data_IF_680856264040
#
_entry.id   IF_680856264040
#
_cell.length_a   1.000
_cell.length_b   1.000
_cell.length_c   1.000
_cell.angle_alpha   90.00
_cell.angle_beta   90.00
_cell.angle_gamma   90.00
#
_symmetry.space_group_name_H-M   'P 1'
#
loop_
_entity.id
_entity.type
_entity.pdbx_description
1 polymer ?
#
# COMPACT_ATOMS: atom_id res chain seq x y z
N UNK A 1 44.33 -12.15 -63.81
CA UNK A 1 43.53 -10.74 -63.85
C UNK A 1 43.42 -10.17 -62.61
N UNK A 2 44.00 -9.55 -61.86
CA UNK A 2 44.41 -8.25 -62.11
C UNK A 2 42.80 -7.34 -62.03
N UNK A 3 43.00 -5.95 -61.10
CA UNK A 3 44.05 -5.32 -60.38
C UNK A 3 43.66 -4.39 -59.22
N UNK A 4 44.92 -3.89 -58.40
CA UNK A 4 44.67 -3.25 -57.67
C UNK A 4 46.27 -1.44 -57.56
N UNK A 5 46.49 -0.90 -56.67
CA UNK A 5 45.60 -0.12 -55.44
C UNK A 5 45.49 1.22 -56.03
N UNK A 6 45.13 2.43 -55.05
CA UNK A 6 44.81 2.69 -53.90
C UNK A 6 45.89 3.63 -53.10
N UNK A 7 44.87 4.22 -52.08
CA UNK A 7 46.17 5.20 -51.21
C UNK A 7 46.53 6.92 -52.01
N UNK A 8 46.66 7.90 -51.51
CA UNK A 8 47.32 8.35 -50.04
C UNK A 8 46.65 9.39 -49.44
N UNK A 9 47.79 10.26 -48.53
CA UNK A 9 47.27 11.29 -48.01
C UNK A 9 48.34 12.47 -47.87
N UNK A 10 47.55 13.97 -47.30
CA UNK A 10 48.62 14.91 -46.60
C UNK A 10 48.89 16.28 -47.05
N UNK A 11 49.31 17.11 -45.93
CA UNK A 11 49.43 18.81 -45.99
C UNK A 11 48.42 19.73 -46.03
N UNK A 12 48.62 20.66 -45.50
CA UNK A 12 49.90 21.80 -45.27
C UNK A 12 49.55 23.40 -44.93
N UNK A 13 50.36 24.02 -44.16
CA UNK A 13 50.28 25.01 -43.71
C UNK A 13 50.43 26.41 -44.45
N UNK A 14 49.77 27.72 -44.50
CA UNK A 14 50.74 29.09 -43.40
C UNK A 14 49.29 29.78 -42.89
N UNK A 15 49.87 30.94 -43.08
CA UNK A 15 49.59 31.91 -41.58
C UNK A 15 48.70 33.77 -42.33
N UNK A 16 48.08 34.14 -41.65
CA UNK A 16 47.57 35.38 -42.24
C UNK A 16 47.18 36.22 -41.15
N UNK A 17 47.34 37.30 -40.77
CA UNK A 17 47.12 38.47 -39.32
C UNK A 17 46.54 39.57 -39.94
N UNK A 18 45.59 40.08 -39.21
CA UNK A 18 45.12 41.56 -39.03
C UNK A 18 44.24 41.69 -37.72
N UNK A 19 44.76 42.47 -36.96
CA UNK A 19 43.80 42.81 -36.13
C UNK A 19 43.49 44.48 -35.99
N UNK A 20 42.33 44.70 -35.97
CA UNK A 20 41.49 46.32 -35.20
C UNK A 20 40.29 45.88 -34.59
N UNK A 21 39.46 46.67 -34.30
CA UNK A 21 38.27 47.04 -33.43
C UNK A 21 37.60 46.90 -32.02
N UNK A 22 37.62 47.53 -31.50
CA UNK A 22 36.66 47.45 -30.50
C UNK A 22 35.69 48.01 -30.60
N UNK A 23 34.52 48.13 -30.02
CA UNK A 23 33.92 48.03 -28.78
C UNK A 23 32.47 47.57 -29.08
N UNK A 24 31.72 46.54 -27.85
CA UNK A 24 30.59 46.32 -27.80
C UNK A 24 30.07 45.29 -26.97
N UNK A 25 30.75 45.56 -25.54
CA UNK A 25 29.76 44.48 -24.45
C UNK A 25 28.45 44.69 -24.17
N UNK A 26 27.52 44.37 -24.38
CA UNK A 26 26.22 44.55 -24.50
C UNK A 26 26.19 43.20 -23.13
N UNK A 27 25.87 43.64 -22.14
CA UNK A 27 25.48 42.48 -20.83
C UNK A 27 24.94 41.88 -21.55
N UNK A 28 25.08 40.45 -21.63
CA UNK A 28 24.13 39.15 -21.94
C UNK A 28 23.52 39.48 -20.72
N UNK A 29 22.00 39.10 -20.90
CA UNK A 29 21.05 38.67 -20.49
C UNK A 29 21.03 37.26 -20.35
N UNK A 30 21.55 36.77 -19.21
CA UNK A 30 21.54 35.43 -19.22
C UNK A 30 20.47 35.39 -19.33
N UNK A 31 19.97 34.33 -19.96
CA UNK A 31 18.63 33.59 -20.23
C UNK A 31 19.03 32.81 -19.10
N UNK A 32 18.66 32.58 -17.76
CA UNK A 32 18.52 32.12 -16.42
C UNK A 32 17.81 30.47 -17.21
N UNK A 33 18.64 29.62 -17.57
CA UNK A 33 17.95 28.23 -18.52
C UNK A 33 17.05 27.29 -17.54
N UNK A 34 15.66 27.79 -17.31
CA UNK A 34 15.16 27.12 -16.15
C UNK A 34 15.21 25.57 -16.82
N UNK A 35 15.42 25.13 -16.14
CA UNK A 35 15.53 23.39 -15.86
C UNK A 35 14.14 23.26 -15.10
N UNK A 36 13.62 22.55 -16.65
CA UNK A 36 11.76 21.90 -16.22
C UNK A 36 12.18 20.91 -14.95
N UNK A 37 13.27 20.21 -15.52
CA UNK A 37 13.04 18.23 -14.77
C UNK A 37 13.25 19.53 -13.17
N UNK A 38 13.91 20.29 -12.21
CA UNK A 38 13.90 20.85 -11.40
C UNK A 38 12.31 21.59 -10.73
N UNK A 39 11.84 22.34 -12.13
CA UNK A 39 10.78 23.07 -11.83
C UNK A 39 9.05 21.71 -11.71
N UNK A 40 9.35 20.88 -12.64
CA UNK A 40 8.75 19.46 -12.31
C UNK A 40 9.21 19.14 -11.15
N UNK A 41 10.02 18.83 -10.79
CA UNK A 41 9.89 17.82 -9.23
C UNK A 41 9.61 19.04 -8.14
N UNK A 42 10.07 20.19 -8.31
CA UNK A 42 9.62 20.93 -7.30
C UNK A 42 8.20 21.40 -6.93
N UNK A 43 7.34 21.19 -8.18
CA UNK A 43 5.88 21.31 -8.11
C UNK A 43 5.30 19.41 -7.81
N UNK A 44 5.80 18.75 -8.15
CA UNK A 44 5.43 17.30 -7.62
C UNK A 44 5.83 17.11 -6.00
N UNK A 45 6.61 17.93 -5.25
CA UNK A 45 6.87 17.96 -3.95
C UNK A 45 5.93 18.31 -3.15
N UNK A 46 5.42 19.95 -3.89
CA UNK A 46 4.33 20.76 -3.81
C UNK A 46 2.89 19.90 -3.51
N UNK A 47 2.73 19.48 -4.64
CA UNK A 47 1.07 19.03 -4.71
C UNK A 47 1.20 17.57 -3.74
N UNK A 48 2.57 16.78 -3.42
CA UNK A 48 2.17 16.11 -2.57
C UNK A 48 2.62 16.40 -0.75
N UNK A 49 2.72 17.52 -0.74
CA UNK A 49 3.23 18.21 0.54
C UNK A 49 1.40 18.91 0.58
N UNK A 50 0.83 19.48 -0.24
CA UNK A 50 -0.53 19.88 -0.24
C UNK A 50 -1.77 18.68 -0.03
N UNK A 51 -1.39 17.32 -0.69
CA UNK A 51 -2.02 16.55 -0.37
C UNK A 51 -2.03 15.83 1.19
N UNK A 52 -0.87 15.58 1.41
CA UNK A 52 -0.54 15.24 3.00
C UNK A 52 -0.96 16.42 3.97
N UNK A 53 -0.92 17.49 3.75
CA UNK A 53 -1.92 18.64 4.08
C UNK A 53 -3.24 18.36 4.02
N UNK A 54 -3.58 17.91 3.15
CA UNK A 54 -5.25 17.35 2.69
C UNK A 54 -5.66 16.59 3.80
N UNK A 55 -5.41 15.72 3.49
CA UNK A 55 -5.88 14.02 4.39
C UNK A 55 -5.28 14.45 6.26
N UNK A 56 -4.22 15.21 6.58
CA UNK A 56 -3.79 15.17 8.10
C UNK A 56 -4.87 16.29 8.64
N UNK A 57 -5.57 16.97 7.16
CA UNK A 57 -6.49 17.73 7.90
C UNK A 57 -7.76 17.54 8.23
N UNK A 58 -8.42 16.22 6.93
CA UNK A 58 -9.62 15.25 6.50
C UNK A 58 -9.55 14.16 8.12
N UNK A 59 -7.97 13.93 8.74
CA UNK A 59 -8.22 13.30 9.72
C UNK A 59 -8.11 13.65 11.08
N UNK A 60 -8.26 14.67 11.38
CA UNK A 60 -8.45 15.72 11.86
C UNK A 60 -9.94 16.09 11.94
N UNK A 61 -10.77 16.11 10.86
CA UNK A 61 -12.27 16.18 11.10
C UNK A 61 -13.07 15.30 11.22
N UNK A 62 -12.48 14.18 10.79
CA UNK A 62 -13.48 12.57 10.71
C UNK A 62 -12.97 12.09 11.98
N UNK A 63 -11.90 12.31 12.74
CA UNK A 63 -11.71 12.34 14.08
C UNK A 63 -12.09 13.43 15.19
N UNK A 64 -13.35 14.50 14.64
CA UNK A 64 -14.04 15.15 15.51
C UNK A 64 -15.22 14.58 15.30
N UNK A 65 -16.06 14.31 13.93
CA UNK A 65 -17.43 13.70 13.33
C UNK A 65 -17.30 12.35 14.51
N UNK A 66 -16.24 11.37 14.16
CA UNK A 66 -16.63 9.86 15.22
C UNK A 66 -16.79 9.90 16.59
N UNK A 67 -16.31 11.26 16.99
CA UNK A 67 -16.32 12.13 18.53
C UNK A 67 -17.99 12.32 18.24
N UNK A 68 -18.82 13.13 18.08
CA UNK A 68 -19.99 13.14 17.80
C UNK A 68 -20.81 12.67 17.79
N UNK A 69 -20.74 11.21 16.64
CA UNK A 69 -21.55 10.52 15.83
C UNK A 69 -21.59 9.54 17.46
N UNK A 70 -20.48 9.22 18.17
CA UNK A 70 -20.71 8.21 19.27
C UNK A 70 -21.06 8.79 20.33
N UNK A 71 -21.28 10.34 20.34
CA UNK A 71 -21.87 11.00 21.98
C UNK A 71 -23.57 11.06 21.21
N UNK A 72 -23.94 11.08 19.90
CA UNK A 72 -25.43 11.13 19.76
C UNK A 72 -25.87 9.62 19.83
N UNK A 73 -25.31 8.75 19.56
CA UNK A 73 -25.45 7.31 19.97
C UNK A 73 -25.57 7.11 21.63
N UNK A 74 -25.01 8.03 21.60
CA UNK A 74 -24.70 7.67 23.15
C UNK A 74 -23.99 6.45 24.06
N UNK A 75 -22.80 6.03 23.36
CA UNK A 75 -21.67 5.23 23.03
C UNK A 75 -20.25 5.93 23.49
N UNK A 76 -19.41 5.32 23.92
CA UNK A 76 -18.08 5.64 23.74
C UNK A 76 -17.44 4.61 22.74
N UNK A 77 -16.29 5.84 22.55
CA UNK A 77 -14.70 5.08 22.15
C UNK A 77 -14.07 4.04 22.82
N UNK A 78 -13.93 2.75 22.29
CA UNK A 78 -13.06 1.87 22.84
C UNK A 78 -11.67 2.14 22.91
N UNK A 79 -11.08 3.27 21.46
CA UNK A 79 -9.88 3.51 22.16
C UNK A 79 -9.61 5.09 21.35
N UNK A 80 -8.64 5.74 21.51
CA UNK A 80 -8.44 7.05 20.82
C UNK A 80 -8.44 7.27 19.81
N UNK A 81 -9.82 7.98 18.98
CA UNK A 81 -9.52 8.43 17.74
C UNK A 81 -9.31 8.98 17.07
N UNK A 82 -8.08 8.17 16.33
CA UNK A 82 -7.46 8.80 15.38
C UNK A 82 -6.74 7.74 14.12
N UNK A 83 -6.92 8.54 13.30
CA UNK A 83 -6.45 7.97 11.80
C UNK A 83 -4.99 7.62 11.80
N UNK A 84 -4.75 6.29 11.49
CA UNK A 84 -3.36 6.36 11.58
C UNK A 84 -2.64 5.32 10.32
N UNK A 85 -3.56 4.85 8.89
CA UNK A 85 -3.34 4.77 7.97
C UNK A 85 -1.86 5.75 7.31
N UNK A 86 -1.07 6.05 6.57
CA UNK A 86 0.46 6.25 6.12
C UNK A 86 -0.34 7.49 5.32
N UNK A 87 -1.04 7.16 3.95
CA UNK A 87 -1.77 8.11 3.14
C UNK A 87 -3.07 8.91 3.06
N UNK A 88 -3.79 8.23 3.72
CA UNK A 88 -5.01 8.33 3.86
C UNK A 88 -6.05 6.93 3.68
N UNK A 89 -5.75 5.71 3.52
CA UNK A 89 -6.39 4.75 3.47
C UNK A 89 -7.48 4.26 4.31
N UNK A 90 -7.55 4.48 5.54
CA UNK A 90 -8.47 5.02 6.93
C UNK A 90 -9.15 6.03 6.58
N UNK A 91 -9.04 6.91 5.77
CA UNK A 91 -9.89 8.21 6.11
C UNK A 91 -11.01 8.34 4.58
N UNK A 92 -10.26 7.45 3.21
CA UNK A 92 -11.05 6.89 2.21
C UNK A 92 -12.36 6.21 2.43
N UNK A 93 -11.46 5.36 3.28
CA UNK A 93 -12.35 4.09 4.23
C UNK A 93 -13.65 4.27 4.75
N UNK A 94 -13.31 5.00 5.99
CA UNK A 94 -14.04 5.81 6.99
C UNK A 94 -15.47 7.10 5.62
N UNK A 95 -15.03 7.81 4.93
CA UNK A 95 -16.16 7.83 3.93
C UNK A 95 -16.69 6.78 3.13
N UNK A 96 -16.14 5.90 2.61
CA UNK A 96 -16.86 5.18 1.84
C UNK A 96 -17.76 3.97 2.93
N UNK A 97 -17.42 4.19 4.25
CA UNK A 97 -18.75 3.33 5.52
C UNK A 97 -19.56 4.33 5.92
N UNK A 98 -19.07 5.81 5.52
CA UNK A 98 -19.75 7.26 5.55
C UNK A 98 -20.36 7.32 7.45
N UNK A 99 -19.19 6.71 8.06
CA UNK A 99 -18.98 6.93 9.35
C UNK A 99 -19.63 6.30 10.36
N UNK A 100 -20.12 4.95 9.83
CA UNK A 100 -20.85 3.93 10.42
C UNK A 100 -20.26 3.49 11.75
N UNK A 101 -20.59 3.45 13.07
CA UNK A 101 -19.74 2.84 14.31
C UNK A 101 -19.72 1.77 14.29
N UNK A 102 -20.01 0.40 13.40
CA UNK A 102 -20.80 -0.49 13.69
C UNK A 102 -20.32 -1.56 12.51
N UNK A 103 -19.85 -2.38 11.92
CA UNK A 103 -19.47 -3.46 11.29
C UNK A 103 -18.25 -4.41 11.82
N UNK A 104 -17.71 -5.01 10.99
CA UNK A 104 -17.17 -6.43 11.07
C UNK A 104 -15.85 -5.81 9.96
N UNK A 105 -14.84 -5.82 10.34
CA UNK A 105 -13.47 -5.74 9.95
C UNK A 105 -12.80 -6.87 9.57
N UNK A 106 -11.39 -7.15 8.77
CA UNK A 106 -10.39 -8.27 9.06
C UNK A 106 -8.98 -7.36 8.45
N UNK A 107 -7.92 -7.21 8.87
CA UNK A 107 -6.79 -6.59 8.81
C UNK A 107 -5.58 -7.91 8.66
N UNK A 108 -5.09 -7.92 7.28
CA UNK A 108 -4.28 -8.99 7.41
C UNK A 108 -3.06 -7.86 6.92
N UNK A 109 -1.64 -8.41 7.33
CA UNK A 109 -0.30 -7.19 8.05
C UNK A 109 -0.50 -6.64 8.69
N UNK A 110 -0.87 -6.90 10.00
CA UNK A 110 -1.95 -5.81 10.78
C UNK A 110 -0.61 -5.29 11.76
N UNK A 111 0.80 -5.75 11.54
CA UNK A 111 1.77 -5.16 12.50
C UNK A 111 1.50 -4.66 14.04
N UNK A 112 1.85 -3.93 14.54
CA UNK A 112 1.60 -4.04 15.96
C UNK A 112 0.01 -3.54 16.37
N UNK A 113 -0.66 -3.83 15.01
CA UNK A 113 -2.30 -3.20 15.11
C UNK A 113 -2.15 -1.70 15.38
N UNK A 114 -1.43 -1.24 15.06
CA UNK A 114 -1.53 0.71 15.74
C UNK A 114 -0.63 1.09 14.23
N UNK A 115 0.54 1.24 14.40
CA UNK A 115 1.47 1.92 13.66
C UNK A 115 1.03 1.78 12.23
N UNK A 116 0.37 2.80 11.02
CA UNK A 116 -0.05 2.47 9.92
C UNK A 116 -1.49 1.95 9.83
N UNK A 117 -1.88 0.82 10.97
CA UNK A 117 -3.43 0.39 10.83
C UNK A 117 -4.28 0.79 10.00
N UNK A 118 -4.67 1.18 9.12
CA UNK A 118 -6.13 1.20 8.36
C UNK A 118 -7.00 0.62 8.78
N UNK A 119 -7.36 -0.67 9.58
CA UNK A 119 -8.35 -1.00 10.91
C UNK A 119 -8.76 -0.06 11.97
N UNK A 120 -7.50 0.64 12.30
CA UNK A 120 -7.74 1.65 13.67
C UNK A 120 -8.57 2.47 14.03
N UNK A 121 -9.15 2.76 13.42
CA UNK A 121 -10.15 3.94 13.48
C UNK A 121 -11.40 3.00 14.07
N UNK A 122 -11.69 1.88 13.05
CA UNK A 122 -13.08 1.28 13.39
C UNK A 122 -13.45 0.35 14.47
N UNK A 123 -12.35 -0.37 14.99
CA UNK A 123 -12.53 -1.22 16.57
C UNK A 123 -12.35 0.33 17.40
N UNK A 124 -11.51 1.49 16.81
CA UNK A 124 -12.08 2.78 18.24
C UNK A 124 -13.21 3.39 18.31
N UNK A 125 -14.12 3.36 16.99
CA UNK A 125 -15.97 3.84 17.33
C UNK A 125 -16.43 2.30 17.66
N UNK A 126 -16.28 1.13 17.66
CA UNK A 126 -16.63 -0.16 18.61
C UNK A 126 -17.06 -1.23 17.40
N UNK A 127 -16.53 -1.17 15.74
CA UNK A 127 -16.71 -2.55 14.89
C UNK A 127 -15.99 -3.10 15.90
N UNK A 128 -16.26 -4.63 15.36
CA UNK A 128 -15.11 -6.09 15.90
C UNK A 128 -14.43 -6.34 14.43
N UNK A 129 -13.70 -7.32 14.78
CA UNK A 129 -12.71 -7.79 13.59
C UNK A 129 -11.40 -8.71 14.31
N UNK A 130 -10.80 -9.12 13.16
CA UNK A 130 -9.96 -9.74 13.07
C UNK A 130 -8.30 -8.90 12.41
N UNK A 131 -7.58 -9.51 13.43
CA UNK A 131 -6.12 -8.91 13.38
C UNK A 131 -5.37 -10.10 12.46
N UNK A 132 -4.51 -10.47 11.34
CA UNK A 132 -3.49 -11.53 11.21
C UNK A 132 -2.55 -10.59 11.17
N UNK A 133 -1.11 -11.62 11.85
CA UNK A 133 0.31 -10.76 11.57
C UNK A 133 0.95 -12.16 12.12
N UNK A 134 2.50 -12.29 11.19
CA UNK A 134 3.29 -12.99 10.67
C UNK A 134 4.45 -12.98 11.56
N UNK A 135 4.54 -11.99 12.28
CA UNK A 135 5.38 -11.65 12.97
C UNK A 135 5.70 -12.16 14.68
N UNK A 136 6.01 -13.02 15.77
CA UNK A 136 5.56 -13.15 16.49
C UNK A 136 5.39 -11.93 17.24
N UNK A 137 6.76 -11.07 17.45
CA UNK A 137 7.27 -9.67 18.30
C UNK A 137 5.90 -8.95 17.86
N UNK A 138 5.21 -8.62 16.67
CA UNK A 138 4.59 -7.89 16.05
C UNK A 138 2.94 -8.11 16.41
N UNK A 139 2.36 -9.35 16.46
CA UNK A 139 0.93 -10.09 16.69
C UNK A 139 1.03 -9.89 18.55
N UNK A 140 2.14 -10.21 19.17
CA UNK A 140 1.82 -9.74 20.32
C UNK A 140 1.63 -8.28 20.74
N UNK A 141 2.54 -7.02 19.90
CA UNK A 141 2.15 -5.96 20.54
C UNK A 141 0.86 -5.30 19.60
N UNK A 142 0.54 -6.04 18.73
CA UNK A 142 -0.79 -6.05 18.06
C UNK A 142 -2.22 -6.94 19.42
N UNK A 143 -2.06 -7.46 20.15
CA UNK A 143 -2.96 -7.93 21.51
C UNK A 143 -2.84 -7.03 22.25
N UNK A 144 -1.80 -6.43 22.51
CA UNK A 144 -1.55 -5.37 23.32
C UNK A 144 -2.40 -4.04 23.09
N UNK A 145 -2.20 -3.92 21.98
CA UNK A 145 -2.52 -2.20 21.72
C UNK A 145 -4.21 -2.54 20.57
N UNK A 146 -4.81 -3.43 21.04
CA UNK A 146 -5.84 -3.70 20.29
C UNK A 146 -6.83 -5.28 20.74
N UNK A 147 -6.69 -4.85 22.34
CA UNK A 147 -7.38 -5.61 23.30
C UNK A 147 -8.62 -6.01 23.03
N UNK A 148 -9.71 -5.49 22.02
CA UNK A 148 -11.04 -5.75 21.68
C UNK A 148 -10.77 -6.74 20.16
N UNK A 149 -9.92 -6.88 19.50
CA UNK A 149 -9.90 -7.53 18.11
C UNK A 149 -9.42 -8.81 18.13
N UNK A 150 -9.74 -10.11 17.81
CA UNK A 150 -8.78 -11.07 18.00
C UNK A 150 -7.97 -11.07 16.71
N UNK A 151 -6.60 -11.56 17.19
CA UNK A 151 -5.47 -11.27 16.87
C UNK A 151 -4.63 -13.09 16.25
N UNK A 152 -4.86 -13.13 15.55
CA UNK A 152 -4.17 -14.70 15.06
C UNK A 152 -2.69 -13.99 14.56
N UNK A 153 -1.87 -14.92 15.16
CA UNK A 153 -0.87 -15.00 15.07
C UNK A 153 -0.17 -16.32 13.94
N UNK A 154 -0.34 -15.88 12.84
CA UNK A 154 0.01 -16.37 11.59
C UNK A 154 0.58 -16.16 9.93
N UNK A 155 0.80 -16.52 9.11
CA UNK A 155 0.76 -16.13 7.90
C UNK A 155 0.14 -16.68 6.95
N UNK A 156 -0.31 -15.62 6.30
CA UNK A 156 -1.83 -16.43 5.09
C UNK A 156 -1.32 -16.89 3.89
N UNK A 157 -1.91 -18.31 3.70
CA UNK A 157 -1.78 -18.92 2.70
C UNK A 157 -2.35 -19.20 1.69
N UNK A 158 -2.63 -20.16 1.17
CA UNK A 158 -3.88 -20.96 -0.19
C UNK A 158 -4.70 -21.92 0.65
N UNK A 159 -5.65 -22.29 0.38
CA UNK A 159 -6.68 -22.89 0.52
C UNK A 159 -6.00 -24.90 1.23
N UNK A 160 -6.04 -25.39 1.55
CA UNK A 160 -5.67 -26.74 1.78
C UNK A 160 -3.66 -26.55 2.14
N UNK A 161 -2.95 -25.57 2.48
CA UNK A 161 -1.60 -25.15 3.11
C UNK A 161 -1.43 -24.45 4.40
N UNK A 162 -2.08 -24.56 5.79
CA UNK A 162 -2.23 -24.64 6.36
C UNK A 162 -1.31 -25.27 7.13
N UNK A 163 -0.33 -25.19 8.42
CA UNK A 163 0.76 -26.42 8.92
C UNK A 163 1.95 -24.92 9.68
N UNK A 164 3.47 -25.27 9.57
CA UNK A 164 3.98 -24.86 9.59
C UNK A 164 5.02 -24.18 8.22
N UNK A 165 5.50 -22.78 8.32
CA UNK A 165 6.62 -22.77 7.27
C UNK A 165 7.52 -21.68 8.16
N UNK A 166 8.58 -21.03 7.42
CA UNK A 166 9.64 -20.01 7.65
C UNK A 166 9.79 -18.75 6.73
N UNK A 167 9.43 -17.82 7.58
CA UNK A 167 9.80 -16.36 6.31
C UNK A 167 10.69 -15.93 7.21
N UNK A 168 11.12 -14.90 6.02
CA UNK A 168 12.42 -14.56 6.11
C UNK A 168 12.57 -13.04 5.95
N UNK A 169 12.86 -12.34 7.36
CA UNK A 169 12.52 -11.25 7.80
C UNK A 169 14.24 -10.91 7.79
N UNK A 170 14.34 -9.30 6.74
CA UNK A 170 15.68 -8.85 6.43
C UNK A 170 16.19 -8.00 7.82
N UNK A 171 16.95 -7.94 8.87
CA UNK A 171 17.50 -7.25 10.55
C UNK A 171 17.28 -5.69 10.01
N UNK A 172 17.73 -4.87 8.68
CA UNK A 172 17.56 -3.63 8.44
C UNK A 172 16.51 -3.21 8.13
N UNK A 173 15.43 -3.94 7.47
CA UNK A 173 13.86 -3.59 7.37
C UNK A 173 12.90 -4.31 8.03
N UNK A 174 12.92 -4.76 9.57
CA UNK A 174 12.56 -5.32 10.25
C UNK A 174 10.74 -5.64 10.14
N UNK A 175 10.10 -4.75 9.46
CA UNK A 175 8.74 -4.19 8.83
C UNK A 175 8.34 -5.48 8.18
N UNK A 176 9.05 -5.45 6.88
CA UNK A 176 8.89 -6.48 6.14
C UNK A 176 9.00 -7.89 6.10
N UNK A 177 8.42 -9.07 6.01
CA UNK A 177 8.84 -10.65 6.30
C UNK A 177 7.99 -11.20 5.06
N UNK A 178 8.80 -11.98 4.62
CA UNK A 178 8.49 -12.88 3.57
C UNK A 178 8.16 -14.64 3.72
N UNK A 179 7.22 -15.31 3.33
CA UNK A 179 7.12 -16.37 3.21
C UNK A 179 7.73 -17.42 1.65
N UNK A 180 8.09 -16.62 1.13
CA UNK A 180 8.24 -17.42 -0.29
C UNK A 180 10.08 -17.06 -0.48
N UNK A 181 10.78 -18.19 -0.88
CA UNK A 181 12.12 -18.14 -1.67
C UNK A 181 11.79 -17.61 -3.04
N UNK A 182 11.12 -17.16 -3.38
CA UNK A 182 10.77 -16.68 -4.96
C UNK A 182 12.24 -15.88 -5.53
N UNK A 183 12.30 -16.27 -6.77
CA UNK A 183 13.04 -14.59 -7.27
C UNK A 183 13.22 -13.44 -6.92
N UNK A 184 11.54 -12.76 -6.85
CA UNK A 184 11.25 -11.26 -6.90
C UNK A 184 11.31 -11.51 -5.15
N UNK A 185 11.76 -12.28 -4.11
CA UNK A 185 11.56 -12.17 -2.72
C UNK A 185 12.94 -12.17 -2.80
N UNK A 186 14.19 -12.91 -3.04
CA UNK A 186 15.53 -13.17 -3.01
C UNK A 186 15.94 -11.85 -3.62
N UNK A 187 15.71 -10.86 -5.04
CA UNK A 187 15.84 -9.90 -5.08
C UNK A 187 15.83 -8.78 -3.87
N UNK A 188 14.76 -8.56 -3.38
CA UNK A 188 14.43 -7.81 -2.54
C UNK A 188 14.98 -7.62 -0.89
N UNK A 189 15.63 -9.35 -0.87
CA UNK A 189 16.88 -10.18 0.42
C UNK A 189 17.69 -8.66 0.21
N UNK A 190 18.30 -9.28 -0.81
CA UNK A 190 19.43 -8.56 -1.97
C UNK A 190 19.23 -6.98 -1.61
N UNK A 191 18.57 -6.17 -1.99
CA UNK A 191 18.10 -4.58 -1.93
C UNK A 191 17.78 -4.23 -1.03
N UNK A 192 17.28 -4.95 0.36
CA UNK A 192 17.51 -4.79 1.33
C UNK A 192 18.89 -4.19 2.49
N UNK A 193 19.54 -5.88 1.83
CA UNK A 193 20.87 -6.23 1.98
C UNK A 193 21.34 -6.24 3.66
N UNK A 194 22.26 -7.01 3.68
CA UNK A 194 22.78 -7.94 4.79
C UNK A 194 21.80 -9.10 5.47
N UNK A 195 21.90 -9.16 6.78
CA UNK A 195 21.20 -10.45 7.72
C UNK A 195 20.04 -10.48 7.36
N UNK A 196 19.08 -11.72 7.13
CA UNK A 196 17.91 -12.10 7.05
C UNK A 196 17.94 -13.07 7.99
N UNK A 197 16.88 -12.88 9.13
CA UNK A 197 16.36 -13.83 10.10
C UNK A 197 15.39 -15.17 9.36
N UNK A 198 15.42 -15.91 9.64
CA UNK A 198 14.85 -17.06 9.95
C UNK A 198 13.57 -17.01 10.85
N UNK A 199 12.63 -17.42 11.12
CA UNK A 199 11.61 -17.35 11.70
C UNK A 199 10.66 -18.45 11.27
N UNK A 200 10.37 -19.27 11.95
CA UNK A 200 9.15 -19.91 11.69
C UNK A 200 7.70 -19.74 12.01
N UNK A 201 6.66 -19.68 11.46
CA UNK A 201 5.45 -19.34 11.78
C UNK A 201 4.24 -19.85 11.48
N UNK A 202 3.56 -20.29 11.90
CA UNK A 202 2.27 -20.68 11.63
C UNK A 202 1.35 -20.60 10.14
N UNK A 203 1.23 -20.94 9.33
CA UNK A 203 0.25 -21.04 8.33
C UNK A 203 -1.31 -21.29 8.69
N UNK A 204 -1.86 -20.70 7.86
CA UNK A 204 -3.29 -20.63 7.70
C UNK A 204 -3.79 -20.11 6.67
N UNK A 205 -4.37 -20.75 6.00
CA UNK A 205 -5.38 -20.06 4.84
C UNK A 205 -6.82 -19.04 5.42
N UNK A 206 -6.61 -17.92 4.90
CA UNK A 206 -7.91 -16.75 5.28
C UNK A 206 -9.30 -17.48 6.08
N UNK A 207 -9.41 -18.37 5.61
CA UNK A 207 -10.90 -19.34 5.57
C UNK A 207 -10.85 -19.89 7.35
N UNK A 208 -9.78 -20.76 7.35
CA UNK A 208 -8.77 -20.85 8.89
C UNK A 208 -8.97 -20.60 9.90
N UNK A 209 -8.31 -18.88 9.54
CA UNK A 209 -8.22 -17.55 10.24
C UNK A 209 -9.70 -17.19 11.15
N UNK A 210 -10.55 -17.27 9.67
CA UNK A 210 -11.88 -16.56 10.25
C UNK A 210 -13.05 -18.00 10.36
N UNK A 211 -12.45 -18.82 10.07
CA UNK A 211 -13.54 -20.02 10.82
C UNK A 211 -15.50 -20.00 11.05
N UNK A 212 -15.63 -19.75 11.96
CA UNK A 212 -17.22 -19.45 12.12
C UNK A 212 -17.59 -17.97 12.49
N UNK A 213 -16.81 -17.19 11.88
CA UNK A 213 -16.82 -15.70 11.45
C UNK A 213 -18.81 -15.46 11.47
N UNK A 214 -19.82 -15.40 11.70
CA UNK A 214 -20.74 -15.43 11.65
C UNK A 214 -21.02 -13.76 11.40
N UNK A 215 -21.02 -13.38 9.83
CA UNK A 215 -21.48 -12.27 9.06
C UNK A 215 -20.58 -11.75 7.73
N UNK A 216 -21.56 -11.09 7.11
CA UNK A 216 -20.91 -10.34 6.41
C UNK A 216 -19.42 -9.46 6.62
N UNK A 217 -18.20 -9.77 6.01
CA UNK A 217 -17.07 -8.43 6.28
C UNK A 217 -17.70 -7.52 5.99
N UNK A 218 -17.69 -6.10 6.74
CA UNK A 218 -18.04 -5.18 5.89
C UNK A 218 -16.61 -4.78 5.32
N UNK A 219 -15.49 -4.49 5.91
CA UNK A 219 -13.68 -4.27 5.66
C UNK A 219 -12.99 -5.26 5.58
N UNK A 220 -12.04 -6.24 4.97
CA UNK A 220 -11.08 -6.19 4.49
C UNK A 220 -9.94 -5.75 4.05
N UNK A 221 -8.58 -5.52 4.65
CA UNK A 221 -7.40 -5.03 4.50
C UNK A 221 -6.49 -6.12 4.32
N UNK A 222 -5.98 -6.19 3.20
CA UNK A 222 -4.65 -6.94 3.09
C UNK A 222 -3.32 -6.38 2.92
N UNK A 223 -2.11 -6.47 3.45
CA UNK A 223 -0.69 -6.16 3.24
C UNK A 223 0.16 -6.87 3.52
N UNK A 224 0.43 -7.43 2.50
CA UNK A 224 1.24 -8.77 2.89
C UNK A 224 2.28 -9.36 2.01
N UNK A 225 2.88 -8.19 2.10
CA UNK A 225 4.52 -7.31 1.22
C UNK A 225 4.59 -8.56 -0.27
N UNK A 226 3.32 -9.12 -0.76
CA UNK A 226 3.16 -9.74 -1.75
C UNK A 226 2.88 -11.30 -1.97
N UNK A 227 2.27 -11.44 -0.50
CA UNK A 227 1.39 -12.51 -0.27
C UNK A 227 0.05 -12.54 -0.74
N UNK A 228 -0.82 -11.29 -1.40
CA UNK A 228 -2.09 -11.40 -1.29
C UNK A 228 -2.90 -12.38 -1.83
N UNK A 229 -1.84 -12.87 -3.15
CA UNK A 229 -2.57 -13.52 -4.72
C UNK A 229 -2.69 -15.11 -3.77
N UNK A 230 -2.33 -15.24 -2.88
CA UNK A 230 -2.04 -16.43 -2.16
C UNK A 230 -3.12 -16.52 -0.87
N UNK A 231 -2.98 -15.84 -0.02
CA UNK A 231 -3.93 -14.98 0.98
C UNK A 231 -5.91 -15.29 0.06
N UNK A 232 -5.56 -14.53 -0.91
CA UNK A 232 -7.14 -14.56 -1.68
C UNK A 232 -7.50 -15.79 -2.14
N UNK A 233 -6.38 -16.81 -2.51
CA UNK A 233 -6.50 -18.10 -3.09
C UNK A 233 -7.12 -18.81 -1.81
N UNK A 234 -6.69 -18.49 -0.38
CA UNK A 234 -6.94 -19.06 0.84
C UNK A 234 -8.50 -18.59 1.30
N UNK A 235 -9.49 -18.17 0.48
CA UNK A 235 -10.47 -16.89 0.97
C UNK A 235 -11.62 -17.46 0.17
N UNK A 236 -12.39 -17.64 0.51
CA UNK A 236 -13.92 -17.94 0.28
C UNK A 236 -14.60 -16.79 0.21
N UNK A 237 -14.57 -15.69 -0.70
CA UNK A 237 -14.99 -14.94 -0.77
C UNK A 237 -16.67 -14.75 -1.10
N UNK A 238 -17.32 -15.58 -1.02
CA UNK A 238 -18.20 -16.04 -1.47
C UNK A 238 -19.34 -17.14 -0.20
N UNK A 239 -18.73 -17.57 0.66
CA UNK A 239 -18.82 -17.69 1.97
C UNK A 239 -18.94 -15.99 3.06
N UNK A 240 -17.73 -15.83 3.29
CA UNK A 240 -17.89 -14.43 3.75
C UNK A 240 -17.96 -12.89 3.30
N UNK A 241 -18.29 -12.63 1.74
CA UNK A 241 -19.01 -11.59 1.42
C UNK A 241 -18.08 -10.25 1.98
N UNK A 242 -17.26 -10.04 1.93
CA UNK A 242 -16.65 -8.34 1.95
C UNK A 242 -17.51 -7.46 1.37
N UNK A 243 -17.66 -6.64 1.65
CA UNK A 243 -18.50 -5.43 1.24
C UNK A 243 -17.58 -4.58 0.70
N UNK A 244 -16.41 -4.15 1.09
CA UNK A 244 -15.25 -3.64 0.36
C UNK A 244 -13.77 -4.39 0.66
N UNK A 245 -13.10 -4.69 0.06
CA UNK A 245 -11.51 -4.72 0.08
C UNK A 245 -10.48 -3.77 -0.55
N UNK A 246 -10.08 -3.64 0.36
CA UNK A 246 -8.58 -2.51 0.35
C UNK A 246 -7.04 -3.97 0.26
N UNK A 247 -6.58 -3.61 -1.19
CA UNK A 247 -5.56 -5.45 -0.93
C UNK A 247 -4.25 -4.02 -1.84
N UNK A 248 -2.74 -4.16 -1.31
CA UNK A 248 -1.96 -4.13 -1.78
C UNK A 248 -1.79 -4.19 -2.99
N UNK A 249 -1.44 -3.19 -4.18
CA UNK A 249 -1.12 -3.25 -5.71
C UNK A 249 -0.10 -3.43 -6.20
N UNK A 250 0.99 -3.09 -5.47
CA UNK A 250 2.21 -2.71 -5.15
C UNK A 250 3.00 -3.71 -6.22
N UNK A 251 3.00 -4.59 -5.87
CA UNK A 251 3.62 -6.26 -5.50
C UNK A 251 2.77 -7.21 -6.62
N UNK A 252 3.49 -7.82 -7.15
CA UNK A 252 3.31 -9.49 -7.98
C UNK A 252 3.51 -10.50 -7.21
N UNK A 253 2.67 -11.20 -7.53
CA UNK A 253 2.96 -12.54 -6.51
C UNK A 253 4.03 -13.36 -7.47
N UNK A 254 4.61 -14.67 -6.87
CA UNK A 254 5.43 -15.17 -7.29
C UNK A 254 5.25 -15.56 -9.02
N UNK A 255 4.10 -15.92 -9.32
CA UNK A 255 4.02 -16.06 -10.13
C UNK A 255 3.68 -15.15 -11.36
N UNK A 256 4.06 -13.58 -11.17
CA UNK A 256 3.67 -12.69 -11.87
C UNK A 256 2.58 -12.09 -11.92
N UNK A 257 1.08 -12.60 -11.28
CA UNK A 257 -0.02 -12.33 -11.74
C UNK A 257 -0.32 -11.36 -10.44
N UNK A 258 -0.95 -10.06 -10.71
CA UNK A 258 -1.32 -8.96 -10.42
C UNK A 258 -2.59 -9.16 -9.49
N UNK A 259 -2.59 -8.31 -8.79
CA UNK A 259 -4.16 -8.42 -8.01
C UNK A 259 -5.10 -7.78 -8.49
N UNK A 260 -5.14 -7.17 -9.76
CA UNK A 260 -6.28 -6.78 -10.76
C UNK A 260 -6.60 -8.04 -11.57
N UNK A 261 -5.62 -8.48 -12.21
CA UNK A 261 -5.14 -9.81 -12.91
C UNK A 261 -6.13 -10.77 -12.14
N UNK A 262 -5.78 -10.96 -10.74
CA UNK A 262 -6.75 -12.13 -10.07
C UNK A 262 -8.40 -11.85 -9.53
N UNK A 263 -8.44 -10.76 -9.45
CA UNK A 263 -9.69 -10.39 -8.70
C UNK A 263 -11.22 -9.69 -10.15
N UNK A 264 -10.37 -9.96 -11.15
CA UNK A 264 -11.04 -9.81 -12.12
C UNK A 264 -12.30 -10.84 -12.49
N UNK A 265 -13.62 -10.51 -12.40
CA UNK A 265 -15.07 -11.26 -12.76
C UNK A 265 -14.64 -12.36 -11.71
N UNK A 266 -14.56 -11.68 -9.77
CA UNK A 266 -14.81 -12.54 -8.76
C UNK A 266 -15.98 -12.16 -7.88
N UNK A 267 -16.98 -11.40 -8.62
CA UNK A 267 -17.57 -10.27 -7.95
C UNK A 267 -17.44 -9.03 -7.40
N UNK A 268 -16.49 -8.30 -7.62
CA UNK A 268 -15.70 -7.40 -7.00
C UNK A 268 -15.11 -6.56 -8.42
N UNK A 269 -15.84 -5.44 -8.33
CA UNK A 269 -15.39 -4.19 -9.21
C UNK A 269 -14.49 -3.64 -8.78
N UNK A 270 -13.12 -2.92 -9.16
CA UNK A 270 -12.22 -2.45 -8.71
C UNK A 270 -12.73 -0.72 -8.71
N UNK A 271 -12.86 -0.21 -7.80
CA UNK A 271 -13.37 1.53 -7.53
C UNK A 271 -12.09 2.12 -7.83
N UNK A 272 -11.38 1.78 -6.63
CA UNK A 272 -10.10 3.09 -7.05
C UNK A 272 -8.86 2.28 -6.80
N UNK A 273 -7.80 3.40 -7.47
CA UNK A 273 -6.58 2.79 -6.82
C UNK A 273 -5.67 4.06 -6.32
N UNK A 274 -5.34 3.38 -4.81
CA UNK A 274 -5.14 4.86 -3.89
C UNK A 274 -3.95 4.49 -2.85
N UNK A 275 -2.93 5.55 -2.68
CA UNK A 275 -1.74 4.85 -2.27
C UNK A 275 -0.78 3.60 -2.43
N UNK A 276 -1.07 3.02 -4.12
CA UNK A 276 -0.40 1.55 -4.03
C UNK A 276 -1.77 0.76 -3.83
N UNK A 277 -2.21 0.98 -3.26
CA UNK A 277 -3.59 -0.31 -2.98
C UNK A 277 -4.77 -0.22 -3.98
N UNK A 278 -5.55 -1.07 -4.05
CA UNK A 278 -6.65 -1.40 -5.02
C UNK A 278 -8.03 -1.45 -4.37
N UNK A 279 -8.73 -0.88 -4.03
CA UNK A 279 -9.83 -0.70 -3.53
C UNK A 279 -11.07 -1.77 -4.24
N UNK A 280 -11.25 -2.29 -4.06
CA UNK A 280 -12.83 -3.23 -4.96
C UNK A 280 -13.63 -3.49 -3.81
N UNK A 281 -15.03 -3.35 -4.09
CA UNK A 281 -16.19 -3.14 -3.95
C UNK A 281 -16.93 -4.51 -4.52
N UNK A 282 -18.13 -5.17 -3.60
CA UNK A 282 -18.77 -6.11 -4.19
C UNK A 282 -19.80 -5.62 -4.65
N UNK A 283 -19.78 -6.15 -6.32
CA UNK A 283 -21.08 -5.92 -6.92
C UNK A 283 -22.32 -6.43 -6.76
N UNK A 284 -23.09 -4.72 -6.71
CA UNK A 284 -24.44 -5.28 -5.76
C UNK A 284 -24.58 -4.37 -4.40
N UNK A 285 -23.53 -3.71 -4.18
CA UNK A 285 -23.13 -3.04 -2.64
C UNK A 285 -23.62 -1.60 -3.07
N UNK A 286 -24.82 -1.09 -3.39
CA UNK A 286 -25.31 -0.02 -3.44
C UNK A 286 -25.35 1.65 -2.93
N UNK A 287 -24.97 0.91 -1.25
CA UNK A 287 -24.70 1.79 -0.51
C UNK A 287 -23.47 2.27 -0.50
N UNK A 288 -22.46 1.74 -0.61
CA UNK A 288 -20.79 1.66 -1.21
C UNK A 288 -20.89 2.95 -2.31
N UNK A 289 -21.50 2.35 -3.43
CA UNK A 289 -21.28 2.48 -4.52
C UNK A 289 -22.00 4.52 -4.86
N UNK A 290 -23.09 4.31 -3.97
CA UNK A 290 -23.38 5.88 -3.66
C UNK A 290 -22.91 6.51 -3.13
N UNK A 291 -22.30 6.53 -2.17
CA UNK A 291 -21.08 7.47 -1.39
C UNK A 291 -19.69 6.85 -2.22
N UNK A 292 -18.97 6.09 -2.98
CA UNK A 292 -18.54 6.75 -4.01
C UNK A 292 -18.46 7.32 -4.84
N UNK A 293 -19.16 7.53 -5.46
CA UNK A 293 -19.81 8.64 -6.87
C UNK A 293 -19.26 10.13 -6.23
N UNK A 294 -19.95 10.16 -4.97
CA UNK A 294 -19.94 11.70 -3.98
C UNK A 294 -18.15 11.81 -3.52
N UNK A 295 -17.27 11.13 -3.98
CA UNK A 295 -15.73 11.01 -3.48
C UNK A 295 -15.12 11.45 -4.83
N UNK A 296 -13.73 12.12 -4.62
CA UNK A 296 -13.05 12.11 -5.72
C UNK A 296 -11.95 11.72 -5.39
N UNK A 297 -11.87 10.55 -6.03
CA UNK A 297 -11.32 8.98 -6.12
C UNK A 297 -10.66 8.51 -7.59
#
# INVERSE_FOLDING_TARGET
MSQVPGGPQGGGFMQGSFTQGAPGQRPGQGQQQVDLGQVLTQMNTRVHELMMGMTNLRRRVWGNEAKQLLAEAKRKARMPLIFRSPMGEDVLLWDLFGGKLDGFYVEAGAGDGRLGSVSYVFDAVGWDGVLVEARPEAAEAAKANRPNARVEHAALTRAGKDGEGTMHVPEKMPLYSYLTTSKRVSDRLAEAGGPVREVKVPLKSLNTVLGEVDGPIDLLVMDLVGGEIDALAGFDRDKYKPRVMMIDGQHESANGQTVEGYMKGTGYSLLAAFAGSRVYVREGDDEIMRRAETLVI
#
